data_IF_636069528889
#
_entry.id   IF_636069528889
#
_cell.length_a   1.000
_cell.length_b   1.000
_cell.length_c   1.000
_cell.angle_alpha   90.00
_cell.angle_beta   90.00
_cell.angle_gamma   90.00
#
_symmetry.space_group_name_H-M   'P 1'
#
loop_
_entity.id
_entity.type
_entity.pdbx_description
1 polymer ?
#
# COMPACT_ATOMS: atom_id res chain seq x y z
N UNK A 1 -14.57 34.14 -4.94
CA UNK A 1 -14.18 31.99 -5.19
C UNK A 1 -13.55 32.19 -3.88
N UNK A 2 -13.13 30.52 -3.05
CA UNK A 2 -12.40 30.18 -2.52
C UNK A 2 -11.59 29.37 -3.64
N UNK A 3 -10.00 30.10 -3.52
CA UNK A 3 -8.87 29.10 -4.14
C UNK A 3 -8.70 27.64 -3.32
N UNK A 4 -8.44 26.53 -4.51
CA UNK A 4 -7.89 25.59 -3.29
C UNK A 4 -6.14 25.57 -3.23
N UNK A 5 -6.33 25.45 -2.10
CA UNK A 5 -4.80 25.58 -1.40
C UNK A 5 -3.99 24.24 -1.75
N UNK A 6 -4.55 22.89 -1.22
CA UNK A 6 -4.12 21.39 -1.17
C UNK A 6 -5.02 20.60 -2.06
N UNK A 7 -4.35 19.57 -2.44
CA UNK A 7 -4.92 18.48 -3.31
C UNK A 7 -3.83 17.29 -2.38
N UNK A 8 -4.54 16.58 -2.25
CA UNK A 8 -4.18 14.94 -1.34
C UNK A 8 -5.04 14.17 -2.30
N UNK A 9 -3.99 13.31 -3.72
CA UNK A 9 -5.05 12.52 -4.69
C UNK A 9 -4.06 10.98 -4.47
N UNK A 10 -5.27 10.32 -4.24
CA UNK A 10 -4.58 8.90 -3.72
C UNK A 10 -5.06 8.07 -4.94
N UNK A 11 -3.71 8.12 -5.27
CA UNK A 11 -2.89 6.62 -6.54
C UNK A 11 -2.85 5.25 -5.44
N UNK A 12 -2.53 4.30 -6.28
CA UNK A 12 -2.22 2.96 -6.07
C UNK A 12 -1.00 2.50 -6.53
N UNK A 13 -0.26 1.60 -6.11
CA UNK A 13 0.87 0.51 -5.75
C UNK A 13 1.22 -0.15 -7.57
N UNK A 14 -0.67 -0.33 -8.19
CA UNK A 14 -0.52 -1.19 -9.07
C UNK A 14 -0.17 -0.05 -10.60
N UNK A 15 0.22 1.15 -10.66
CA UNK A 15 1.18 1.64 -11.67
C UNK A 15 2.33 1.20 -11.66
N UNK A 16 3.05 0.43 -10.93
CA UNK A 16 4.05 -0.10 -11.47
C UNK A 16 3.66 -1.19 -12.28
N UNK A 17 3.01 -2.11 -12.38
CA UNK A 17 2.42 -3.34 -12.81
C UNK A 17 3.18 -4.39 -12.33
N UNK A 18 4.12 -5.45 -12.82
CA UNK A 18 5.48 -5.96 -12.49
C UNK A 18 6.34 -5.42 -13.03
N UNK A 19 7.08 -5.01 -11.85
CA UNK A 19 8.43 -4.00 -12.16
C UNK A 19 9.48 -5.00 -12.34
N UNK A 20 10.19 -4.88 -13.23
CA UNK A 20 11.93 -6.09 -12.81
C UNK A 20 12.70 -5.87 -11.62
N UNK A 21 12.76 -4.86 -10.80
CA UNK A 21 13.21 -4.70 -9.73
C UNK A 21 12.65 -5.39 -8.63
N UNK A 22 13.68 -5.88 -7.47
CA UNK A 22 13.05 -6.03 -6.52
C UNK A 22 12.55 -5.00 -5.29
N UNK A 23 13.03 -4.29 -5.33
CA UNK A 23 12.35 -2.92 -4.87
C UNK A 23 11.83 -1.33 -5.55
N UNK A 24 10.36 -1.09 -5.31
CA UNK A 24 9.91 0.09 -5.93
C UNK A 24 10.40 1.39 -5.44
N UNK A 25 10.38 2.15 -6.04
CA UNK A 25 10.67 3.66 -5.28
C UNK A 25 9.87 4.77 -6.21
N UNK A 26 10.12 5.79 -6.20
CA UNK A 26 8.88 6.82 -7.04
C UNK A 26 9.39 7.05 -8.52
N UNK A 27 10.69 6.76 -8.74
CA UNK A 27 11.54 6.77 -9.45
C UNK A 27 11.15 5.61 -10.49
N UNK A 28 10.77 4.35 -10.00
CA UNK A 28 10.64 2.87 -10.54
C UNK A 28 9.87 3.21 -11.98
N UNK A 29 9.92 3.03 -13.06
CA UNK A 29 9.23 2.97 -14.63
C UNK A 29 7.81 2.20 -13.52
N UNK A 30 6.86 3.47 -14.23
CA UNK A 30 5.35 2.75 -14.08
C UNK A 30 4.72 2.04 -15.47
N UNK A 31 4.27 1.60 -15.14
CA UNK A 31 3.30 0.51 -16.41
C UNK A 31 2.05 0.48 -16.54
N UNK A 32 1.15 0.33 -17.65
CA UNK A 32 -0.32 0.35 -17.71
C UNK A 32 -1.10 -1.19 -17.72
N UNK A 33 -0.79 -1.38 -16.68
CA UNK A 33 -0.99 -3.63 -17.34
C UNK A 33 -2.30 -3.78 -16.33
N UNK A 34 -3.15 -2.65 -16.24
CA UNK A 34 -4.66 -3.03 -15.63
C UNK A 34 -5.47 -1.66 -15.90
N UNK A 35 -6.52 -1.34 -16.65
CA UNK A 35 -7.58 -0.48 -16.59
C UNK A 35 -7.12 0.68 -15.12
N UNK A 36 -7.68 -0.16 -14.25
CA UNK A 36 -7.34 0.74 -12.90
C UNK A 36 -5.97 1.57 -13.24
N UNK A 37 -5.19 0.53 -12.93
CA UNK A 37 -3.49 1.29 -12.88
C UNK A 37 -3.41 2.56 -14.40
N UNK A 38 -4.07 2.28 -15.75
CA UNK A 38 -3.96 3.12 -16.46
C UNK A 38 -4.50 4.35 -16.19
N UNK A 39 -5.43 4.71 -15.61
CA UNK A 39 -6.88 5.39 -15.12
C UNK A 39 -6.19 6.17 -14.10
N UNK A 40 -5.37 5.33 -12.87
CA UNK A 40 -4.78 6.18 -11.63
C UNK A 40 -3.69 6.85 -12.52
N UNK A 41 -2.89 6.25 -13.50
CA UNK A 41 -1.34 7.09 -14.52
C UNK A 41 -1.96 8.50 -14.95
N UNK A 42 -3.46 8.37 -16.14
CA UNK A 42 -3.93 9.11 -16.53
C UNK A 42 -4.15 10.66 -15.20
N UNK A 43 -4.47 10.08 -14.11
CA UNK A 43 -5.09 11.04 -13.27
C UNK A 43 -3.93 11.64 -12.52
N UNK A 44 -2.74 11.19 -12.33
CA UNK A 44 -1.48 11.48 -11.98
C UNK A 44 -1.11 12.54 -12.83
N UNK A 45 -1.22 12.15 -14.25
CA UNK A 45 -0.54 12.78 -15.76
C UNK A 45 -1.32 14.33 -15.55
N UNK A 46 -2.56 14.43 -15.60
CA UNK A 46 -3.46 15.47 -15.47
C UNK A 46 -3.15 16.62 -14.28
N UNK A 47 -3.14 15.84 -13.09
CA UNK A 47 -2.98 16.55 -11.61
C UNK A 47 -1.51 17.37 -11.67
N UNK A 48 -0.72 16.72 -12.78
CA UNK A 48 1.19 17.63 -13.18
C UNK A 48 0.90 18.29 -13.86
N UNK A 49 0.12 18.02 -14.96
CA UNK A 49 0.16 19.23 -15.74
C UNK A 49 -0.94 20.34 -15.12
N UNK A 50 -1.70 20.19 -14.48
CA UNK A 50 -2.67 21.33 -13.49
C UNK A 50 -1.75 22.36 -12.95
N UNK A 51 -0.98 21.81 -12.32
CA UNK A 51 -0.18 22.62 -11.13
C UNK A 51 0.74 23.78 -11.96
N UNK A 52 0.44 23.33 -13.72
CA UNK A 52 1.53 24.54 -14.11
C UNK A 52 1.40 25.58 -14.02
N UNK A 53 -0.50 25.88 -14.07
CA UNK A 53 -1.54 26.67 -13.87
C UNK A 53 -2.19 27.66 -12.98
N UNK A 54 -1.85 26.61 -12.07
CA UNK A 54 -2.40 26.90 -10.64
C UNK A 54 -1.86 27.14 -9.17
N UNK A 55 -1.94 27.77 -8.55
CA UNK A 55 -1.15 27.92 -7.26
C UNK A 55 -1.51 26.81 -6.10
N UNK A 56 -1.43 26.14 -6.12
CA UNK A 56 -2.03 25.16 -5.25
C UNK A 56 -0.96 23.86 -5.00
N UNK A 57 -0.84 23.10 -4.18
CA UNK A 57 0.19 21.94 -3.31
C UNK A 57 -0.26 20.91 -4.25
N UNK A 58 0.19 19.67 -4.71
CA UNK A 58 -0.47 18.51 -5.23
C UNK A 58 0.43 17.53 -4.48
N UNK A 59 -0.35 16.73 -3.80
CA UNK A 59 0.29 15.33 -2.73
C UNK A 59 -0.24 14.06 -3.61
N UNK A 60 0.38 13.01 -4.11
CA UNK A 60 -0.06 12.06 -4.25
C UNK A 60 0.55 10.77 -3.66
N UNK A 61 -0.39 10.08 -3.33
CA UNK A 61 -0.10 9.29 -2.37
C UNK A 61 -0.29 7.73 -3.41
N UNK A 62 0.45 6.46 -3.79
CA UNK A 62 0.45 5.59 -3.90
C UNK A 62 0.57 4.50 -2.93
N UNK A 63 -0.95 3.94 -2.90
CA UNK A 63 -1.13 3.78 -1.64
C UNK A 63 -0.77 1.80 -2.22
N UNK A 64 -0.37 0.67 -0.82
CA UNK A 64 -0.14 -0.18 -1.03
C UNK A 64 -2.07 -0.82 -0.62
N UNK A 65 -2.38 -2.15 -0.52
CA UNK A 65 -3.18 -2.62 0.31
C UNK A 65 -3.42 -2.44 1.64
N UNK A 66 -4.31 -1.15 1.37
CA UNK A 66 -5.38 -0.84 2.90
C UNK A 66 -5.86 -1.73 3.37
N UNK A 67 -5.80 -2.07 4.52
CA UNK A 67 -6.21 -3.21 5.60
C UNK A 67 -7.24 -2.65 6.61
N UNK A 68 -7.89 -2.83 7.30
CA UNK A 68 -8.99 -2.77 8.48
C UNK A 68 -9.91 -3.87 8.50
N UNK A 69 -10.76 -3.49 9.50
CA UNK A 69 -12.36 -3.92 9.25
C UNK A 69 -13.06 -4.21 8.08
N UNK A 70 -13.44 -5.06 7.84
CA UNK A 70 -13.97 -5.01 6.21
C UNK A 70 -13.61 -5.40 5.39
N UNK A 71 -12.08 -4.98 5.24
CA UNK A 71 -11.14 -5.01 3.65
C UNK A 71 -11.82 -6.32 3.55
N UNK A 72 -11.55 -5.95 2.39
CA UNK A 72 -11.66 -7.26 1.40
C UNK A 72 -10.82 -7.32 0.20
N UNK A 73 -10.70 -6.83 -0.71
CA UNK A 73 -9.86 -6.35 -1.64
C UNK A 73 -8.16 -6.44 -1.90
N UNK A 74 -7.84 -6.70 -1.14
CA UNK A 74 -6.33 -6.98 -0.72
C UNK A 74 -5.93 -8.36 -0.51
N UNK A 75 -4.66 -8.46 -0.82
CA UNK A 75 -4.14 -9.97 -0.45
C UNK A 75 -4.24 -10.88 0.77
N UNK A 76 -4.29 -9.67 2.07
CA UNK A 76 -4.25 -10.10 3.23
C UNK A 76 -5.86 -10.74 3.63
N UNK A 77 -6.14 -9.53 3.51
CA UNK A 77 -8.11 -10.07 3.55
C UNK A 77 -8.31 -10.98 2.91
N UNK A 78 -7.93 -11.26 1.46
CA UNK A 78 -8.57 -12.85 1.15
C UNK A 78 -8.27 -13.69 2.12
N UNK A 79 -6.16 -13.34 2.55
CA UNK A 79 -6.16 -15.01 3.31
C UNK A 79 -7.36 -14.73 4.69
N UNK A 80 -7.49 -14.03 5.43
CA UNK A 80 -8.24 -13.90 6.23
C UNK A 80 -9.88 -14.33 6.06
N UNK A 81 -10.33 -13.94 4.79
CA UNK A 81 -11.53 -14.47 4.47
C UNK A 81 -11.60 -16.08 4.14
N UNK A 82 -10.51 -16.49 3.29
CA UNK A 82 -10.33 -17.92 3.28
C UNK A 82 -10.02 -18.76 4.39
N UNK A 83 -9.63 -18.15 5.60
CA UNK A 83 -9.67 -18.85 7.04
C UNK A 83 -10.90 -18.52 7.52
N UNK A 84 -11.87 -17.17 7.39
CA UNK A 84 -13.40 -17.41 8.27
C UNK A 84 -14.00 -18.61 7.53
N UNK A 85 -13.81 -18.80 6.20
CA UNK A 85 -14.64 -19.71 5.08
C UNK A 85 -13.86 -21.21 5.48
N UNK A 86 -12.84 -21.69 6.27
CA UNK A 86 -12.38 -22.64 6.35
C UNK A 86 -11.54 -23.13 4.89
N UNK A 87 -10.94 -22.38 3.81
CA UNK A 87 -11.30 -22.84 2.27
C UNK A 87 -9.24 -22.68 2.79
N UNK A 88 -8.63 -23.76 1.73
CA UNK A 88 -7.56 -23.81 1.71
C UNK A 88 -6.92 -22.21 1.51
N UNK A 89 -5.34 -21.58 1.87
CA UNK A 89 -5.23 -20.80 1.49
C UNK A 89 -4.22 -21.03 0.20
N UNK A 90 -3.92 -20.33 -0.53
CA UNK A 90 -2.70 -20.51 -1.39
C UNK A 90 -1.80 -19.24 -2.08
N UNK A 91 -0.85 -18.73 -1.43
CA UNK A 91 -0.06 -17.86 -1.97
C UNK A 91 1.63 -18.21 -2.49
N UNK A 92 2.10 -17.42 -3.19
CA UNK A 92 3.52 -18.00 -3.94
C UNK A 92 4.60 -17.12 -3.07
N UNK A 93 5.82 -17.15 -3.72
CA UNK A 93 6.98 -16.36 -2.91
C UNK A 93 7.31 -16.42 -1.57
N UNK A 94 7.38 -17.53 -0.88
CA UNK A 94 6.91 -16.92 0.97
C UNK A 94 8.17 -16.41 0.94
N UNK A 95 9.41 -16.59 0.46
CA UNK A 95 10.53 -15.89 0.77
C UNK A 95 10.90 -14.21 0.35
N UNK A 96 9.96 -14.20 -0.26
CA UNK A 96 10.33 -12.59 -0.79
C UNK A 96 9.65 -11.78 0.05
N UNK A 97 10.64 -10.53 0.53
CA UNK A 97 10.08 -9.44 1.34
C UNK A 97 8.69 -8.94 0.84
N UNK A 98 8.04 -8.78 2.01
CA UNK A 98 6.26 -7.54 1.58
C UNK A 98 6.61 -6.74 2.84
N UNK A 99 5.84 -5.80 2.60
CA UNK A 99 5.48 -4.38 3.22
C UNK A 99 4.03 -3.81 2.54
N UNK A 100 3.41 -4.81 1.53
CA UNK A 100 2.20 -3.98 0.27
C UNK A 100 0.99 -3.61 1.55
N UNK A 101 1.63 -3.28 2.65
CA UNK A 101 -0.14 -3.31 3.41
C UNK A 101 0.15 -1.58 4.07
N UNK A 102 -1.06 -0.85 4.17
CA UNK A 102 -1.19 -0.30 5.68
C UNK A 102 -2.72 -0.36 6.35
N UNK A 103 -2.60 -0.03 7.46
CA UNK A 103 -3.84 0.19 8.09
C UNK A 103 -4.59 1.17 8.18
N UNK A 104 -5.78 1.04 8.03
CA UNK A 104 -6.72 2.38 7.56
C UNK A 104 -6.67 3.32 7.84
N UNK A 105 -6.28 3.11 9.31
CA UNK A 105 -6.38 4.11 10.79
C UNK A 105 -5.23 5.15 10.55
N UNK A 106 -4.00 4.21 10.34
CA UNK A 106 -2.92 4.40 10.08
C UNK A 106 -2.84 5.48 8.52
N UNK A 107 -3.26 5.43 7.80
CA UNK A 107 -3.62 5.71 6.69
C UNK A 107 -4.58 7.33 7.01
N UNK A 108 -5.71 7.30 7.64
CA UNK A 108 -6.09 8.64 7.62
C UNK A 108 -5.21 9.27 8.87
N UNK A 109 -4.54 9.25 8.97
CA UNK A 109 -3.45 10.32 10.72
C UNK A 109 -2.28 10.34 9.22
N UNK A 110 -1.96 9.79 8.28
CA UNK A 110 -1.01 9.97 6.99
C UNK A 110 -2.05 11.18 6.58
N UNK A 111 -2.76 11.27 5.99
CA UNK A 111 -3.88 12.17 5.38
C UNK A 111 -3.98 13.48 5.77
N UNK A 112 -4.40 13.47 7.03
CA UNK A 112 -4.42 14.47 8.22
C UNK A 112 -3.17 15.30 8.13
N UNK A 113 -1.71 14.54 8.86
CA UNK A 113 -0.71 15.08 8.82
C UNK A 113 -0.51 16.03 7.54
N UNK A 114 -0.71 15.92 6.41
CA UNK A 114 -0.31 15.80 5.26
C UNK A 114 -0.76 17.00 4.89
N UNK A 115 -2.17 17.25 5.28
CA UNK A 115 -3.32 18.41 5.42
C UNK A 115 -2.75 19.46 6.01
N UNK A 116 -2.43 19.13 7.27
CA UNK A 116 -1.94 20.04 7.88
C UNK A 116 -0.51 20.98 7.32
N UNK A 117 0.20 20.06 7.16
CA UNK A 117 1.71 20.72 6.65
C UNK A 117 1.79 21.53 5.43
N UNK A 118 2.35 22.78 5.73
CA UNK A 118 2.74 23.43 4.98
C UNK A 118 3.87 23.49 3.98
N UNK A 119 4.20 22.49 3.47
CA UNK A 119 5.61 22.23 2.79
C UNK A 119 5.62 23.12 1.66
N UNK A 120 6.69 23.71 0.82
CA UNK A 120 7.19 24.25 0.48
C UNK A 120 7.12 24.04 -1.60
N UNK A 121 6.76 22.49 -1.58
CA UNK A 121 6.53 21.53 -2.73
C UNK A 121 5.21 21.90 -3.55
N UNK A 122 5.00 21.87 -4.27
CA UNK A 122 4.06 22.29 -5.49
C UNK A 122 3.77 20.85 -5.58
N UNK A 123 4.53 19.82 -6.24
CA UNK A 123 3.74 18.49 -6.87
C UNK A 123 4.96 17.84 -6.00
N UNK A 124 4.37 16.39 -5.17
CA UNK A 124 5.07 15.34 -4.91
C UNK A 124 4.16 13.70 -4.82
N UNK A 125 5.04 13.06 -5.04
CA UNK A 125 4.43 11.56 -5.18
C UNK A 125 5.43 11.38 -3.93
N UNK A 126 4.46 10.18 -3.40
CA UNK A 126 4.94 9.14 -2.43
C UNK A 126 4.31 7.50 -2.26
N UNK A 127 5.38 6.96 -2.33
CA UNK A 127 4.92 5.71 -2.18
C UNK A 127 4.99 5.52 -0.70
N UNK A 128 3.20 4.74 -0.38
CA UNK A 128 3.26 4.27 1.11
C UNK A 128 3.30 2.41 1.07
N UNK A 129 3.54 2.11 2.33
CA UNK A 129 3.61 1.08 2.61
C UNK A 129 3.81 0.82 4.21
N UNK A 130 4.33 -0.40 4.60
CA UNK A 130 4.88 -0.42 6.12
C UNK A 130 6.40 -0.59 6.06
N UNK A 131 6.94 0.34 7.18
CA UNK A 131 8.27 0.31 7.48
C UNK A 131 8.97 -1.35 7.65
N UNK A 132 10.00 -1.66 7.45
CA UNK A 132 10.36 -3.26 7.99
C UNK A 132 9.89 -4.42 7.41
N UNK A 133 9.82 -4.88 6.23
CA UNK A 133 9.36 -5.64 5.12
C UNK A 133 9.94 -7.21 5.79
N UNK A 134 9.00 -7.77 5.63
CA UNK A 134 8.84 -9.24 6.07
C UNK A 134 8.57 -10.20 5.14
N UNK A 135 9.70 -11.58 5.44
CA UNK A 135 8.93 -12.51 4.78
C UNK A 135 7.75 -12.80 4.35
N UNK A 136 7.02 -13.23 3.35
CA UNK A 136 5.89 -13.13 3.26
C UNK A 136 5.44 -14.46 3.78
N UNK A 137 5.76 -15.75 3.74
CA UNK A 137 5.76 -17.07 4.29
C UNK A 137 5.73 -16.77 6.20
N UNK A 138 6.39 -15.49 6.74
CA UNK A 138 6.02 -15.63 7.93
C UNK A 138 5.19 -14.23 8.15
N UNK A 139 4.67 -13.66 7.42
CA UNK A 139 3.35 -13.03 7.40
C UNK A 139 1.94 -13.92 7.47
N UNK A 140 2.25 -14.71 6.58
CA UNK A 140 0.92 -15.82 6.61
C UNK A 140 0.75 -16.88 7.52
N UNK A 141 2.27 -17.00 8.19
CA UNK A 141 2.15 -18.06 9.19
C UNK A 141 1.29 -17.40 10.47
N UNK A 142 1.71 -16.14 10.64
CA UNK A 142 1.27 -15.39 11.75
C UNK A 142 -0.12 -15.25 11.67
N UNK A 143 -0.89 -15.25 10.48
CA UNK A 143 -1.94 -15.16 10.38
C UNK A 143 -2.77 -16.20 10.75
N UNK A 144 -2.23 -17.13 10.10
CA UNK A 144 -2.70 -18.55 10.35
C UNK A 144 -2.84 -18.94 11.78
N UNK A 145 -1.80 -18.61 12.39
CA UNK A 145 -1.59 -18.56 13.77
C UNK A 145 -2.44 -18.17 14.89
N UNK A 146 -2.67 -16.14 14.59
CA UNK A 146 -3.46 -15.97 15.12
C UNK A 146 -5.06 -16.05 15.07
N UNK A 147 -5.26 -16.94 13.77
CA UNK A 147 -6.70 -17.03 13.65
C UNK A 147 -6.84 -18.74 14.08
N UNK A 148 -6.09 -19.64 14.56
CA UNK A 148 -5.88 -20.95 14.86
C UNK A 148 -6.57 -21.67 13.51
N UNK A 149 -5.99 -21.34 12.52
CA UNK A 149 -5.97 -22.01 11.16
C UNK A 149 -5.35 -23.37 10.60
N UNK A 150 -5.86 -24.47 10.98
CA UNK A 150 -5.83 -26.12 11.12
C UNK A 150 -6.09 -26.42 10.08
N UNK A 151 -6.18 -25.91 8.31
CA UNK A 151 -6.14 -26.07 7.20
C UNK A 151 -5.33 -26.22 6.39
N UNK A 152 -5.51 -26.81 5.05
CA UNK A 152 -3.86 -26.27 4.09
C UNK A 152 -3.33 -25.27 3.78
N UNK A 153 -2.13 -25.07 3.74
CA UNK A 153 -1.49 -24.03 2.89
C UNK A 153 -0.50 -24.40 1.70
N UNK A 154 -1.24 -23.85 0.61
CA UNK A 154 -0.29 -24.11 -0.66
C UNK A 154 0.35 -23.46 -0.98
N UNK A 155 1.76 -23.54 -1.33
CA UNK A 155 2.94 -22.85 -2.24
C UNK A 155 2.35 -23.07 -3.52
N UNK A 156 2.34 -21.60 -4.39
CA UNK A 156 2.40 -22.07 -5.59
C UNK A 156 3.72 -21.06 -6.42
N UNK A 157 4.50 -21.27 -7.79
CA UNK A 157 5.23 -20.67 -8.51
C UNK A 157 4.81 -19.69 -8.88
N UNK A 158 4.65 -18.05 -8.42
CA UNK A 158 4.25 -17.01 -9.02
C UNK A 158 5.44 -16.03 -9.74
N UNK A 159 4.73 -15.10 -10.05
CA UNK A 159 6.08 -13.70 -10.37
C UNK A 159 6.40 -13.55 -9.30
N UNK A 160 8.27 -12.68 -9.49
CA UNK A 160 8.85 -12.20 -8.95
C UNK A 160 7.86 -11.33 -7.87
N UNK A 161 7.77 -11.01 -6.68
CA UNK A 161 7.34 -9.88 -5.90
C UNK A 161 8.19 -8.98 -5.56
N UNK A 162 7.91 -7.63 -5.28
CA UNK A 162 8.19 -6.31 -4.57
C UNK A 162 7.92 -6.18 -3.11
N UNK A 163 8.54 -5.49 -2.49
CA UNK A 163 8.77 -4.55 -1.57
C UNK A 163 9.06 -2.83 -1.79
N UNK A 164 8.43 -2.10 -1.08
CA UNK A 164 8.18 -0.74 -1.50
C UNK A 164 9.15 0.25 -0.47
N UNK A 165 10.14 0.89 -1.37
CA UNK A 165 10.82 1.79 -0.57
C UNK A 165 10.18 3.07 -0.61
N UNK A 166 9.88 3.08 0.90
CA UNK A 166 9.07 4.41 1.82
C UNK A 166 10.05 5.65 2.10
N UNK A 167 10.85 5.45 1.76
CA UNK A 167 12.25 6.19 2.46
C UNK A 167 12.05 7.76 2.15
N UNK A 168 11.77 8.40 0.93
CA UNK A 168 10.75 9.44 0.52
C UNK A 168 9.90 9.85 1.69
N UNK A 169 8.67 9.42 1.64
CA UNK A 169 7.70 9.47 3.00
C UNK A 169 8.12 10.21 4.12
N UNK A 170 9.13 8.80 4.67
CA UNK A 170 9.62 8.78 5.39
C UNK A 170 10.73 10.32 6.38
N UNK A 171 11.58 10.75 5.43
CA UNK A 171 12.54 12.11 5.55
C UNK A 171 11.57 13.13 5.21
N UNK A 172 10.53 12.90 4.58
CA UNK A 172 9.53 14.26 4.67
C UNK A 172 8.60 14.40 5.86
N UNK A 173 8.06 13.68 6.17
CA UNK A 173 7.03 13.43 7.53
C UNK A 173 7.36 12.37 8.15
N UNK A 174 7.14 11.36 9.03
CA UNK A 174 7.50 10.66 10.01
C UNK A 174 7.59 9.28 9.83
N UNK A 175 8.66 8.34 10.66
CA UNK A 175 8.10 7.38 10.55
C UNK A 175 6.81 5.95 10.22
N UNK A 176 6.09 5.53 9.50
CA UNK A 176 5.82 4.65 9.17
C UNK A 176 5.69 3.36 10.30
N UNK A 177 4.47 3.02 10.49
CA UNK A 177 4.30 1.45 11.38
C UNK A 177 5.27 0.43 10.13
N UNK A 178 5.58 -0.67 11.05
CA UNK A 178 6.22 -1.83 10.72
C UNK A 178 5.19 -2.71 10.16
N UNK A 179 5.36 -3.77 9.18
CA UNK A 179 5.11 -4.68 8.59
C UNK A 179 4.13 -5.35 9.87
N UNK A 180 4.46 -6.11 10.96
CA UNK A 180 4.33 -6.59 11.67
C UNK A 180 3.68 -5.60 12.62
N UNK A 181 3.57 -4.34 13.12
CA UNK A 181 2.59 -3.82 14.17
C UNK A 181 1.27 -3.30 12.82
N UNK A 182 1.28 -3.18 11.83
CA UNK A 182 0.28 -3.06 10.75
C UNK A 182 -0.38 -4.56 10.85
N UNK A 183 0.34 -5.39 10.41
CA UNK A 183 -0.43 -6.74 10.49
C UNK A 183 -1.05 -7.08 12.18
N UNK A 184 -0.43 -7.09 13.14
CA UNK A 184 -1.08 -7.00 14.69
C UNK A 184 -2.38 -6.06 14.36
N UNK A 185 -2.86 -5.18 14.02
CA UNK A 185 -3.74 -4.42 13.92
C UNK A 185 -4.88 -4.46 13.40
N UNK A 186 -4.06 -4.73 11.44
CA UNK A 186 -5.42 -6.08 10.79
C UNK A 186 -5.94 -7.29 11.76
N UNK A 187 -5.38 -7.99 12.08
CA UNK A 187 -5.57 -9.30 12.88
C UNK A 187 -6.55 -9.30 13.88
N UNK A 188 -6.28 -8.30 14.71
CA UNK A 188 -7.18 -7.57 16.00
C UNK A 188 -8.24 -7.35 15.49
N UNK A 189 -8.47 -5.82 14.40
CA UNK A 189 -9.48 -5.65 13.40
C UNK A 189 -10.57 -6.51 13.20
N UNK A 190 -9.90 -7.96 12.57
CA UNK A 190 -10.86 -8.95 11.76
C UNK A 190 -11.19 -10.26 12.74
N UNK A 191 -10.66 -10.53 14.15
CA UNK A 191 -11.17 -11.26 15.05
C UNK A 191 -12.82 -11.32 15.70
N UNK A 192 -13.05 -10.07 15.64
CA UNK A 192 -14.53 -10.17 16.20
C UNK A 192 -15.67 -10.16 14.67
#
# INVERSE_FOLDING_TARGET
>A
KKKIKKVIFISTMAVYGQPKTRIVNEKTKTSKTTNYASIKLKQENLLKKFIKNYQCQITILRLPGVVGRNSNKNFLSQIALSIKKNKIITFGNPESYFNNLIFSEDLAKIIFKISKNNKKYKYNVYNLGSSKPEKLGKIVNIICRFFRFKNKVVIRKTHKSFYINIKKFEKDYFKLNTTLSSLNKFNKSNSK
#
